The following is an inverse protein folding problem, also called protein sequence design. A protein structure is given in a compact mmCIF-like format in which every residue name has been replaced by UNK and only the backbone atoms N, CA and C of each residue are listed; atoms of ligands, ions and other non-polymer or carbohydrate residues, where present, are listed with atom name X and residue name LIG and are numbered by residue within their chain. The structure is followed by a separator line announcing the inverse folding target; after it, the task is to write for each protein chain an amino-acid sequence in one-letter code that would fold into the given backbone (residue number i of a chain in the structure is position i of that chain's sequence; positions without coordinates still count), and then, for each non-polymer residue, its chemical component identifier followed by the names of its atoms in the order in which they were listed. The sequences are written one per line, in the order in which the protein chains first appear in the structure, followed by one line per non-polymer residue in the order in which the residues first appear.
data_IF_436992639796
#
_entry.id   IF_436992639796
#
_cell.length_a   1.000
_cell.length_b   1.000
_cell.length_c   1.000
_cell.angle_alpha   90.00
_cell.angle_beta   90.00
_cell.angle_gamma   90.00
#
_symmetry.space_group_name_H-M   'P 1'
#
loop_
_entity.id
_entity.type
_entity.pdbx_description
1 polymer ?
#
# COMPACT_ATOMS: atom_id res chain seq x y z
N UNK A 1 38.06 45.61 -48.74
CA UNK A 1 37.49 44.63 -47.03
C UNK A 1 36.91 45.65 -46.34
N UNK A 2 35.26 45.35 -46.19
CA UNK A 2 34.44 45.59 -45.19
C UNK A 2 34.18 44.51 -44.16
N UNK A 3 33.92 44.41 -43.03
CA UNK A 3 33.50 43.83 -41.85
C UNK A 3 32.48 43.58 -41.91
N UNK A 4 32.17 42.11 -41.83
CA UNK A 4 30.79 41.72 -41.01
C UNK A 4 30.87 40.85 -39.55
N UNK A 5 30.07 41.66 -39.03
CA UNK A 5 30.03 40.97 -37.34
C UNK A 5 28.71 40.52 -37.09
N UNK A 6 28.68 38.96 -36.48
CA UNK A 6 27.52 38.56 -36.48
C UNK A 6 26.73 38.62 -34.84
N UNK A 7 25.83 38.57 -35.07
CA UNK A 7 25.10 38.54 -33.56
C UNK A 7 25.01 37.42 -32.85
N UNK A 8 25.58 37.36 -31.22
CA UNK A 8 25.39 36.17 -30.44
C UNK A 8 23.81 36.37 -29.63
N UNK A 9 23.83 35.33 -29.20
CA UNK A 9 22.87 34.68 -28.37
C UNK A 9 22.20 35.67 -27.36
N UNK A 10 21.15 35.93 -27.34
CA UNK A 10 19.82 36.82 -25.98
C UNK A 10 19.78 35.78 -25.18
N UNK A 11 20.32 35.78 -24.24
CA UNK A 11 20.02 35.28 -22.87
C UNK A 11 18.61 35.57 -21.76
N UNK A 12 17.75 34.60 -21.76
CA UNK A 12 16.48 35.04 -21.12
C UNK A 12 16.96 35.45 -19.95
N UNK A 13 15.39 36.65 -19.20
CA UNK A 13 15.06 37.81 -18.11
C UNK A 13 15.30 36.87 -16.99
N UNK A 14 15.62 37.29 -15.71
CA UNK A 14 15.01 37.17 -14.62
C UNK A 14 15.49 38.40 -14.29
N UNK A 15 14.49 39.12 -12.97
CA UNK A 15 14.40 39.51 -11.87
C UNK A 15 14.52 39.22 -10.87
N UNK A 16 15.43 39.35 -9.70
CA UNK A 16 15.21 38.68 -8.32
C UNK A 16 14.11 39.79 -7.78
N UNK A 17 13.20 39.11 -7.23
CA UNK A 17 12.30 39.58 -5.74
C UNK A 17 12.79 38.83 -4.35
N UNK A 18 13.85 39.36 -3.41
CA UNK A 18 13.97 39.08 -2.24
C UNK A 18 12.77 39.34 -1.48
N UNK A 19 11.90 38.32 -0.89
CA UNK A 19 11.20 38.61 0.88
C UNK A 19 11.71 37.95 1.66
N UNK A 20 11.59 38.04 3.03
CA UNK A 20 11.95 37.92 4.06
C UNK A 20 10.87 37.47 5.36
N UNK A 21 9.93 36.71 5.74
CA UNK A 21 9.15 36.77 6.76
C UNK A 21 9.67 35.43 7.73
N UNK A 22 9.47 36.04 8.62
CA UNK A 22 10.06 35.01 9.87
C UNK A 22 9.08 34.02 10.12
N UNK A 23 8.88 32.85 11.00
CA UNK A 23 8.20 32.41 12.15
C UNK A 23 8.96 30.73 11.85
N UNK A 24 9.22 30.32 12.95
CA UNK A 24 8.99 29.29 13.36
C UNK A 24 8.43 28.72 14.13
N UNK A 25 8.00 27.13 14.59
CA UNK A 25 8.70 26.92 15.61
C UNK A 25 9.05 25.27 15.19
N UNK A 26 9.66 24.17 15.82
CA UNK A 26 10.46 23.30 16.45
C UNK A 26 8.99 22.11 16.41
N UNK A 27 9.81 20.96 16.23
CA UNK A 27 8.95 19.69 16.78
C UNK A 27 7.80 19.39 16.43
N UNK A 28 7.49 17.96 16.07
CA UNK A 28 6.33 17.04 16.06
C UNK A 28 7.20 15.77 15.29
N UNK A 29 8.07 15.25 15.88
CA UNK A 29 8.12 13.21 15.77
C UNK A 29 6.77 13.20 16.20
N UNK A 30 5.83 12.91 15.61
CA UNK A 30 4.87 11.73 15.95
C UNK A 30 3.32 11.56 15.09
N UNK A 31 3.55 10.38 14.65
CA UNK A 31 1.65 9.37 15.12
C UNK A 31 1.36 9.45 13.55
N UNK A 32 1.05 8.37 13.11
CA UNK A 32 0.06 7.75 12.15
C UNK A 32 -0.78 8.73 12.11
N UNK A 33 -1.18 9.40 11.06
CA UNK A 33 -2.42 10.34 10.24
C UNK A 33 -3.45 9.18 9.83
N UNK A 34 -4.72 9.40 10.52
CA UNK A 34 -5.78 8.57 10.17
C UNK A 34 -5.76 8.78 8.78
N UNK A 35 -5.33 8.08 7.77
CA UNK A 35 -5.39 9.04 6.30
C UNK A 35 -6.76 8.23 5.76
N UNK A 36 -8.31 8.75 6.57
CA UNK A 36 -9.27 8.88 5.89
C UNK A 36 -10.47 10.03 5.80
N UNK A 37 -10.23 10.97 5.91
CA UNK A 37 -10.83 12.37 6.18
C UNK A 37 -9.60 13.37 5.61
N UNK A 38 -9.14 13.44 4.64
CA UNK A 38 -8.51 14.47 4.06
C UNK A 38 -8.59 14.71 2.77
N UNK A 39 -8.93 16.07 2.22
CA UNK A 39 -8.40 16.28 0.43
C UNK A 39 -8.57 15.16 -0.19
N UNK A 40 -8.93 14.95 -1.27
CA UNK A 40 -7.79 13.89 -1.82
C UNK A 40 -6.18 13.95 -2.46
N UNK A 41 -6.10 13.38 -2.44
CA UNK A 41 -4.05 13.33 -2.90
C UNK A 41 -3.80 14.47 -4.00
N UNK A 42 -3.26 15.20 -4.07
CA UNK A 42 -2.90 15.84 -5.28
C UNK A 42 -1.76 15.71 -5.54
N UNK A 43 -0.63 15.26 -4.59
CA UNK A 43 0.71 15.29 -4.99
C UNK A 43 1.40 14.53 -4.06
N UNK A 44 2.31 13.63 -3.98
CA UNK A 44 3.01 12.81 -2.64
C UNK A 44 4.27 12.13 -3.42
N UNK A 45 5.35 12.06 -2.34
CA UNK A 45 5.98 10.75 -2.78
C UNK A 45 5.85 9.48 -3.27
N UNK A 46 6.37 9.00 -4.05
CA UNK A 46 6.12 7.91 -4.26
C UNK A 46 6.03 6.66 -3.17
N UNK A 47 6.90 7.08 -2.05
CA UNK A 47 7.16 5.95 -1.16
C UNK A 47 5.33 6.47 -0.29
N UNK A 48 5.36 7.39 -0.41
CA UNK A 48 3.65 7.95 0.87
C UNK A 48 2.64 6.91 -0.53
N UNK A 49 2.92 7.64 -1.94
CA UNK A 49 1.40 6.95 -2.91
C UNK A 49 2.01 5.21 -2.33
N UNK A 50 2.89 4.41 -2.41
CA UNK A 50 3.04 3.40 -2.08
C UNK A 50 2.51 2.75 -1.39
N UNK A 51 2.88 3.45 0.62
CA UNK A 51 1.73 3.70 1.17
C UNK A 51 0.43 3.48 1.31
N UNK A 52 0.08 4.23 0.68
CA UNK A 52 -2.12 4.37 0.39
C UNK A 52 -2.08 3.23 -0.52
N UNK A 53 -1.40 2.44 -0.98
CA UNK A 53 -1.92 1.31 -1.29
C UNK A 53 -1.94 0.46 -1.02
N UNK A 54 -1.02 0.16 0.36
CA UNK A 54 -1.01 -1.08 0.92
C UNK A 54 -2.88 -0.85 1.90
N UNK A 55 -3.40 -2.25 1.45
CA UNK A 55 -4.89 -2.62 2.72
C UNK A 55 -4.12 -2.50 4.47
N UNK A 56 -5.30 -1.78 5.07
CA UNK A 56 -5.05 -2.15 6.15
C UNK A 56 -6.27 -3.01 7.32
N UNK A 57 -6.25 -3.53 8.18
CA UNK A 57 -7.15 -4.15 9.08
C UNK A 57 -8.89 -2.92 8.57
N UNK A 58 -8.75 -1.86 8.44
CA UNK A 58 -9.55 -1.33 8.63
C UNK A 58 -9.91 0.05 7.04
N UNK A 59 -8.96 -0.11 6.33
CA UNK A 59 -8.81 0.56 5.53
C UNK A 59 -8.47 -0.43 3.99
N UNK A 60 -9.13 0.15 2.83
CA UNK A 60 -8.82 -0.57 1.59
C UNK A 60 -8.99 0.60 0.73
N UNK A 61 -8.02 0.87 0.11
CA UNK A 61 -7.88 1.88 -1.57
C UNK A 61 -9.01 1.84 -2.02
N UNK A 62 -9.33 3.14 -2.42
CA UNK A 62 -10.96 3.46 -3.27
C UNK A 62 -9.91 2.70 -4.94
N UNK A 63 -10.61 1.95 -5.09
CA UNK A 63 -11.14 1.53 -6.61
C UNK A 63 -9.95 2.04 -7.73
N UNK A 64 -10.67 3.36 -8.38
CA UNK A 64 -9.98 4.62 -8.57
C UNK A 64 -8.37 4.70 -9.09
N UNK A 65 -8.59 4.72 -7.30
CA UNK A 65 -6.75 5.03 -7.10
C UNK A 65 -6.08 4.01 -7.07
N UNK A 66 -6.73 2.97 -6.78
CA UNK A 66 -5.76 1.41 -7.60
C UNK A 66 -5.41 1.30 -8.73
N UNK A 67 -5.97 1.56 -9.57
CA UNK A 67 -6.42 1.84 -10.71
C UNK A 67 -5.35 2.34 -11.42
N UNK A 68 -5.36 4.04 -11.51
CA UNK A 68 -4.51 4.86 -11.60
C UNK A 68 -3.27 5.10 -11.77
N UNK A 69 -3.37 4.43 -9.98
CA UNK A 69 -1.93 4.58 -9.30
C UNK A 69 -1.00 3.04 -9.92
N UNK A 70 -1.48 2.12 -10.24
CA UNK A 70 -0.83 0.91 -10.73
C UNK A 70 -0.65 1.03 -12.36
N UNK A 71 -1.75 2.18 -12.81
CA UNK A 71 -1.46 2.58 -14.50
C UNK A 71 -0.01 3.59 -14.35
N UNK A 72 -0.11 4.02 -13.82
CA UNK A 72 1.13 5.17 -13.51
C UNK A 72 2.26 4.87 -13.22
N UNK A 73 2.38 4.36 -12.07
CA UNK A 73 3.42 3.52 -11.40
C UNK A 73 4.48 3.17 -12.19
N UNK A 74 3.69 2.42 -13.65
CA UNK A 74 5.50 2.01 -14.41
C UNK A 74 6.00 3.14 -14.58
N UNK A 75 5.77 4.46 -14.78
CA UNK A 75 6.61 4.81 -15.05
C UNK A 75 7.67 5.45 -13.89
N UNK A 76 7.46 4.99 -12.51
CA UNK A 76 8.47 5.54 -11.83
C UNK A 76 9.22 4.08 -11.07
N UNK A 77 8.81 2.80 -10.87
CA UNK A 77 8.80 1.88 -10.47
C UNK A 77 8.50 0.89 -11.53
N UNK A 78 9.26 -0.17 -11.33
CA UNK A 78 8.75 -1.37 -12.10
C UNK A 78 8.02 -2.40 -11.38
N UNK A 79 6.83 -2.99 -11.95
CA UNK A 79 6.29 -3.85 -11.22
C UNK A 79 6.47 -4.81 -10.41
N UNK A 80 7.85 -5.82 -10.30
CA UNK A 80 8.41 -6.30 -9.67
C UNK A 80 9.20 -5.53 -8.14
N UNK A 81 10.05 -4.56 -8.66
CA UNK A 81 9.87 -3.59 -7.33
C UNK A 81 8.59 -3.04 -6.52
N UNK A 82 8.29 -2.70 -7.21
CA UNK A 82 6.39 -1.95 -6.50
C UNK A 82 5.89 -3.07 -5.15
N UNK A 83 5.73 -4.49 -5.96
CA UNK A 83 5.53 -5.67 -5.14
C UNK A 83 6.31 -5.67 -4.18
N UNK A 84 7.36 -5.90 -4.06
CA UNK A 84 8.88 -5.85 -3.19
C UNK A 84 8.22 -4.94 -2.15
N UNK A 85 8.55 -3.57 -2.64
CA UNK A 85 7.81 -2.16 -1.93
C UNK A 85 7.07 -2.33 -1.14
N UNK A 86 5.85 -3.08 -1.34
CA UNK A 86 4.37 -3.40 -0.54
C UNK A 86 4.72 -4.47 0.40
N UNK A 87 5.24 -5.30 0.30
CA UNK A 87 5.64 -6.32 1.01
C UNK A 87 6.45 -6.15 2.51
N UNK A 88 7.51 -5.02 2.00
CA UNK A 88 8.44 -4.12 3.00
C UNK A 88 7.46 -3.11 3.91
N UNK A 89 6.78 -2.88 3.32
CA UNK A 89 6.01 -1.35 3.80
C UNK A 89 4.62 -2.55 4.75
N UNK A 90 4.08 -3.49 4.28
CA UNK A 90 3.21 -4.50 4.92
C UNK A 90 4.27 -5.15 6.71
N UNK A 91 5.25 -5.15 6.42
CA UNK A 91 5.96 -5.79 7.85
C UNK A 91 6.40 -4.60 8.49
N UNK A 92 6.61 -3.21 8.05
CA UNK A 92 7.04 -2.06 8.56
C UNK A 92 6.05 -1.57 9.53
N UNK A 93 4.66 -1.38 9.04
CA UNK A 93 3.66 -0.97 9.29
C UNK A 93 3.03 -1.78 10.59
N UNK A 94 3.17 -3.17 10.51
CA UNK A 94 2.46 -4.26 10.94
C UNK A 94 3.36 -5.09 11.79
N UNK A 95 2.68 -5.19 12.92
CA UNK A 95 2.96 -6.36 14.05
C UNK A 95 2.52 -7.59 13.49
N UNK A 96 3.13 -8.65 13.17
CA UNK A 96 3.05 -9.95 12.56
C UNK A 96 1.47 -10.49 12.45
N UNK A 97 0.78 -10.20 14.07
CA UNK A 97 -0.11 -10.41 14.12
C UNK A 97 -1.46 -9.81 13.52
N UNK A 98 -0.92 -8.46 12.86
CA UNK A 98 -2.12 -7.73 11.99
C UNK A 98 -2.11 -7.97 10.74
N UNK A 99 -0.27 -9.03 9.84
CA UNK A 99 -0.70 -9.44 8.39
C UNK A 99 -1.42 -10.67 8.62
N UNK A 100 -1.96 -11.31 9.36
CA UNK A 100 -3.10 -12.12 9.44
C UNK A 100 -4.56 -11.03 9.32
N UNK A 101 -4.61 -10.34 10.06
CA UNK A 101 -6.14 -9.43 9.25
C UNK A 101 -6.25 -8.86 8.06
N UNK A 102 -5.34 -8.63 7.59
CA UNK A 102 -5.23 -7.79 6.04
C UNK A 102 -5.17 -8.64 5.10
N UNK A 103 -4.46 -9.80 5.35
CA UNK A 103 -4.24 -10.82 4.25
C UNK A 103 -5.35 -11.01 3.02
N UNK A 104 -6.25 -11.20 3.57
CA UNK A 104 -7.22 -11.08 2.73
C UNK A 104 -7.55 -10.29 1.64
N UNK A 105 -7.31 -9.05 2.42
CA UNK A 105 -7.10 -7.53 1.34
C UNK A 105 -5.89 -7.60 0.69
N UNK A 106 -4.69 -7.81 1.05
CA UNK A 106 -3.93 -7.89 0.01
C UNK A 106 -4.04 -9.07 -1.10
N UNK A 107 -4.17 -10.35 -0.77
CA UNK A 107 -4.97 -10.86 -1.54
C UNK A 107 -5.90 -10.36 -3.32
N UNK A 108 -7.06 -9.30 -2.58
CA UNK A 108 -8.03 -9.13 -3.20
C UNK A 108 -7.34 -7.91 -3.94
N UNK A 109 -5.96 -6.93 -3.59
CA UNK A 109 -5.21 -5.92 -4.03
C UNK A 109 -4.64 -6.71 -5.22
N UNK A 110 -4.43 -8.01 -5.10
CA UNK A 110 -3.43 -8.42 -5.87
C UNK A 110 -3.71 -9.35 -7.07
N UNK A 111 -5.07 -9.58 -6.96
CA UNK A 111 -6.48 -10.69 -7.76
C UNK A 111 -6.54 -9.09 -8.66
N UNK A 112 -7.07 -8.22 -7.92
CA UNK A 112 -7.64 -7.04 -9.11
C UNK A 112 -6.05 -6.52 -9.92
N UNK A 113 -4.86 -6.65 -9.31
CA UNK A 113 -4.01 -6.33 -10.11
C UNK A 113 -3.33 -7.28 -11.24
N UNK A 114 -3.88 -8.62 -10.75
CA UNK A 114 -3.41 -9.70 -11.70
C UNK A 114 -4.49 -9.57 -13.22
N UNK A 115 -5.76 -9.03 -12.94
CA UNK A 115 -6.95 -9.14 -13.38
C UNK A 115 -6.75 -7.99 -14.80
N UNK A 116 -6.37 -6.69 -13.94
CA UNK A 116 -6.31 -4.96 -14.83
C UNK A 116 -5.38 -5.36 -15.62
N UNK A 117 -3.87 -5.65 -15.18
CA UNK A 117 -2.51 -5.68 -16.02
C UNK A 117 -2.08 -7.00 -16.13
N UNK A 118 -2.64 -8.19 -16.72
CA UNK A 118 -1.75 -9.32 -16.53
C UNK A 118 -0.47 -9.93 -17.06
N UNK A 119 -0.07 -8.53 -17.89
CA UNK A 119 1.66 -8.49 -18.39
C UNK A 119 2.56 -8.36 -17.48
N UNK A 120 1.93 -7.62 -16.45
CA UNK A 120 3.36 -7.53 -14.90
C UNK A 120 3.89 -8.67 -14.82
N UNK A 121 2.97 -9.77 -14.15
CA UNK A 121 3.10 -10.90 -13.92
C UNK A 121 4.01 -12.73 -14.84
N UNK A 122 4.32 -11.64 -16.05
CA UNK A 122 4.92 -12.97 -16.84
C UNK A 122 6.06 -12.97 -16.73
N UNK A 123 7.05 -12.12 -15.49
CA UNK A 123 8.26 -12.15 -15.47
C UNK A 123 8.72 -12.76 -14.06
N UNK A 124 9.69 -14.26 -14.23
CA UNK A 124 9.60 -15.04 -13.19
C UNK A 124 9.41 -14.35 -11.49
N UNK A 125 10.38 -13.37 -11.57
CA UNK A 125 11.04 -12.56 -10.47
C UNK A 125 9.42 -12.40 -9.81
N UNK A 126 8.65 -11.44 -10.58
CA UNK A 126 7.15 -10.94 -10.40
C UNK A 126 6.52 -12.23 -9.34
N UNK A 127 6.33 -13.43 -10.32
CA UNK A 127 5.75 -14.47 -10.15
C UNK A 127 6.53 -15.43 -8.37
N UNK A 128 7.57 -15.16 -8.33
CA UNK A 128 8.73 -15.53 -7.19
C UNK A 128 7.96 -14.72 -6.23
N UNK A 129 8.13 -13.40 -5.88
CA UNK A 129 7.47 -12.13 -4.81
C UNK A 129 6.02 -12.97 -4.74
N UNK A 130 5.14 -12.54 -5.92
CA UNK A 130 3.91 -12.89 -5.52
C UNK A 130 3.46 -14.62 -4.67
N UNK A 131 4.63 -15.40 -5.05
CA UNK A 131 3.95 -16.85 -4.23
C UNK A 131 4.78 -16.71 -2.53
N UNK A 132 5.95 -16.00 -2.52
CA UNK A 132 6.40 -15.38 -1.03
C UNK A 132 5.13 -14.79 -0.30
N UNK A 133 4.61 -13.84 -0.90
CA UNK A 133 2.91 -13.41 -0.57
C UNK A 133 2.27 -14.07 0.12
N UNK A 134 1.71 -15.44 -0.81
CA UNK A 134 0.69 -16.60 -0.82
C UNK A 134 0.82 -16.94 0.41
N UNK A 135 2.55 -17.59 0.42
CA UNK A 135 2.79 -18.52 1.29
C UNK A 135 3.33 -17.93 3.17
N UNK A 136 3.10 -16.38 2.75
CA UNK A 136 2.89 -15.90 4.07
C UNK A 136 2.06 -15.24 4.42
N UNK A 137 0.98 -15.57 3.94
CA UNK A 137 -0.97 -15.32 4.07
C UNK A 137 -0.94 -16.72 4.46
N UNK A 138 -0.78 -17.72 3.65
CA UNK A 138 -1.80 -19.22 4.13
C UNK A 138 -1.90 -20.02 5.34
N UNK A 139 -0.42 -20.02 6.09
CA UNK A 139 -0.80 -20.74 7.42
C UNK A 139 -1.85 -19.46 8.28
N UNK A 140 -2.19 -18.32 8.16
CA UNK A 140 -3.07 -17.39 9.20
C UNK A 140 -4.43 -17.99 8.49
N UNK A 141 -4.68 -18.54 7.68
CA UNK A 141 -6.11 -19.23 7.21
C UNK A 141 -6.39 -20.56 7.91
N UNK A 142 -5.50 -21.37 7.73
CA UNK A 142 -5.59 -22.75 8.36
C UNK A 142 -5.79 -22.11 9.92
N UNK A 143 -4.97 -21.42 10.60
CA UNK A 143 -5.35 -21.06 12.29
C UNK A 143 -6.90 -20.73 12.40
N UNK A 144 -6.86 -19.48 11.70
CA UNK A 144 -8.54 -18.80 11.61
C UNK A 144 -9.79 -20.06 11.74
N UNK A 145 -9.44 -21.27 10.76
CA UNK A 145 -10.15 -22.02 10.49
C UNK A 145 -10.40 -22.76 11.15
N UNK A 146 -9.13 -23.63 12.20
CA UNK A 146 -9.10 -23.97 13.35
C UNK A 146 -9.53 -23.52 14.46
N UNK A 147 -9.38 -22.19 14.70
CA UNK A 147 -10.33 -21.37 16.21
C UNK A 147 -11.53 -21.28 15.73
N UNK A 148 -12.45 -21.11 14.68
CA UNK A 148 -13.84 -21.53 14.53
C UNK A 148 -14.53 -22.47 14.67
N UNK A 149 -13.64 -23.57 14.17
CA UNK A 149 -13.71 -25.22 14.46
C UNK A 149 -13.73 -25.28 15.98
N UNK A 150 -12.71 -24.91 16.95
CA UNK A 150 -12.94 -25.19 18.27
C UNK A 150 -13.90 -24.24 18.58
N UNK A 151 -14.24 -23.09 18.19
CA UNK A 151 -15.46 -22.08 19.09
C UNK A 151 -16.96 -23.35 18.85
N UNK A 152 -16.90 -23.99 17.53
CA UNK A 152 -18.35 -24.47 17.24
C UNK A 152 -18.00 -25.68 17.98
N UNK A 153 -17.65 -26.16 18.87
CA UNK A 153 -17.33 -27.09 19.27
C UNK A 153 -17.07 -27.19 20.72
N UNK A 154 -16.69 -25.98 21.12
CA UNK A 154 -17.78 -25.53 22.60
C UNK A 154 -18.80 -25.29 22.39
N UNK A 155 -19.34 -24.49 21.47
CA UNK A 155 -21.14 -24.66 21.16
C UNK A 155 -21.62 -25.33 21.66
N UNK A 156 -21.22 -26.50 20.67
CA UNK A 156 -21.92 -27.82 20.88
C UNK A 156 -21.51 -28.74 22.20
N UNK A 157 -20.71 -28.33 23.23
CA UNK A 157 -20.41 -28.95 24.07
C UNK A 157 -21.55 -28.18 25.18
N UNK A 158 -21.47 -26.85 25.28
CA UNK A 158 -22.19 -26.04 26.35
C UNK A 158 -24.11 -26.23 26.19
N UNK A 159 -24.29 -26.36 25.08
CA UNK A 159 -25.54 -27.22 24.48
C UNK A 159 -25.70 -28.73 25.26
N UNK A 160 -25.48 -29.69 24.69
CA UNK A 160 -25.41 -30.94 25.93
C UNK A 160 -25.33 -31.02 26.87
N UNK A 161 -24.62 -29.86 27.25
CA UNK A 161 -24.22 -29.83 29.19
C UNK A 161 -25.59 -29.24 29.81
N UNK A 162 -26.67 -28.29 29.03
CA UNK A 162 -28.19 -28.10 29.49
C UNK A 162 -29.04 -28.95 28.89
N UNK A 163 -28.81 -29.64 28.50
CA UNK A 163 -29.97 -30.86 28.37
C UNK A 163 -29.92 -31.97 29.29
N UNK A 164 -28.77 -31.91 29.98
CA UNK A 164 -28.94 -33.04 30.70
C UNK A 164 -29.06 -32.43 31.92
N UNK A 165 -29.20 -31.04 32.69
CA UNK A 165 -29.63 -30.64 34.28
C UNK A 165 -31.15 -30.14 34.56
N UNK A 166 -31.52 -30.70 33.11
CA UNK A 166 -33.18 -30.38 33.18
C UNK A 166 -34.24 -31.35 33.65
N UNK A 167 -33.87 -32.79 34.40
CA UNK A 167 -33.96 -33.65 34.72
C UNK A 167 -34.75 -34.06 36.26
#
# INVERSE_FOLDING_TARGET
MPQTVFPAAGTMFTPSGFSPHLEGPQEARGRGACLADGPPITSASLDTLIQHLVPTADYYPEKAYVFTFLLSARLFISPPELLARLCETCIKQQQLDQMRKFGPKILQLLTEWTETFPTDFREEKMVGLFKDIIHRIAPCDEVRERERERERERERERERGREGEGV
#
